data_IF_131794604344
#
_entry.id   IF_131794604344
#
_cell.length_a   1.000
_cell.length_b   1.000
_cell.length_c   1.000
_cell.angle_alpha   90.00
_cell.angle_beta   90.00
_cell.angle_gamma   90.00
#
_symmetry.space_group_name_H-M   'P 1'
#
loop_
_entity.id
_entity.type
_entity.pdbx_description
1 polymer ?
#
# COMPACT_ATOMS: atom_id res chain seq x y z
N UNK A 1 45.58 -19.85 23.57
CA UNK A 1 44.48 -21.83 23.59
C UNK A 1 45.04 -22.08 25.05
N UNK A 2 44.17 -22.21 25.47
CA UNK A 2 44.02 -23.17 26.93
C UNK A 2 44.32 -24.60 26.95
N UNK A 3 45.79 -25.03 26.42
CA UNK A 3 45.65 -26.72 26.06
C UNK A 3 45.98 -27.22 27.33
N UNK A 4 46.43 -26.37 28.22
CA UNK A 4 46.49 -27.59 29.66
C UNK A 4 45.95 -26.81 30.91
N UNK A 5 44.87 -26.62 31.05
CA UNK A 5 43.80 -25.90 31.66
C UNK A 5 44.40 -24.78 32.44
N UNK A 6 45.65 -24.14 32.56
CA UNK A 6 45.97 -23.77 33.55
C UNK A 6 45.47 -22.19 33.41
N UNK A 7 44.56 -22.01 32.52
CA UNK A 7 44.38 -20.42 32.12
C UNK A 7 43.06 -20.81 32.10
N UNK A 8 42.04 -20.36 32.75
CA UNK A 8 40.83 -20.88 32.91
C UNK A 8 39.46 -19.87 32.78
N UNK A 9 39.97 -18.33 32.70
CA UNK A 9 40.20 -16.91 31.68
C UNK A 9 40.07 -17.26 30.23
N UNK A 10 40.75 -17.97 29.90
CA UNK A 10 41.49 -18.04 28.32
C UNK A 10 40.39 -19.24 27.55
N UNK A 11 39.59 -19.86 27.99
CA UNK A 11 38.81 -20.89 27.53
C UNK A 11 38.08 -20.31 26.49
N UNK A 12 37.64 -21.51 25.45
CA UNK A 12 37.29 -20.83 24.44
C UNK A 12 35.43 -20.90 24.64
N UNK A 13 35.07 -19.46 24.61
CA UNK A 13 33.51 -19.20 24.53
C UNK A 13 33.05 -20.21 23.56
N UNK A 14 32.35 -20.95 24.08
CA UNK A 14 31.69 -21.78 22.73
C UNK A 14 30.97 -21.04 21.39
N UNK A 15 31.02 -21.35 20.22
CA UNK A 15 30.43 -20.32 19.30
C UNK A 15 29.51 -20.51 19.59
N UNK A 16 29.18 -18.76 18.80
CA UNK A 16 27.86 -18.63 19.11
C UNK A 16 26.63 -19.14 18.05
N UNK A 17 25.57 -19.47 18.34
CA UNK A 17 24.82 -20.38 17.79
C UNK A 17 24.43 -19.51 16.59
N UNK A 18 23.82 -19.99 15.38
CA UNK A 18 23.29 -19.05 14.10
C UNK A 18 21.77 -18.69 14.87
N UNK A 19 21.16 -17.88 14.50
CA UNK A 19 20.14 -17.18 14.84
C UNK A 19 18.67 -18.04 14.46
N UNK A 20 18.70 -18.72 13.23
CA UNK A 20 17.98 -19.70 13.29
C UNK A 20 17.94 -21.16 13.41
N UNK A 21 18.95 -21.32 14.78
CA UNK A 21 18.72 -22.90 15.00
C UNK A 21 17.80 -22.74 15.89
N UNK A 22 16.93 -24.35 16.06
CA UNK A 22 15.84 -24.56 16.68
C UNK A 22 15.95 -23.90 17.89
N UNK A 23 17.20 -24.34 18.61
CA UNK A 23 17.55 -24.48 19.97
C UNK A 23 17.38 -22.80 20.28
N UNK A 24 17.07 -22.19 19.81
CA UNK A 24 17.36 -20.34 20.28
C UNK A 24 15.17 -20.18 20.74
N UNK A 25 14.77 -21.09 19.77
CA UNK A 25 13.09 -20.93 20.15
C UNK A 25 12.53 -21.21 20.82
N UNK A 26 13.47 -22.19 22.01
CA UNK A 26 13.30 -22.74 23.19
C UNK A 26 14.33 -21.67 24.15
N UNK A 27 14.80 -20.40 23.81
CA UNK A 27 15.67 -19.98 24.65
C UNK A 27 14.84 -19.38 25.58
N UNK A 28 15.38 -18.70 26.93
CA UNK A 28 14.13 -18.49 28.36
C UNK A 28 14.82 -16.81 27.76
N UNK A 29 15.69 -15.98 26.74
CA UNK A 29 15.84 -14.66 26.72
C UNK A 29 14.54 -14.62 25.58
N UNK A 30 13.91 -13.79 25.76
CA UNK A 30 12.89 -13.19 25.22
C UNK A 30 13.24 -12.53 23.31
N UNK A 31 13.93 -11.79 23.27
CA UNK A 31 14.71 -11.10 22.24
C UNK A 31 15.55 -12.21 21.31
N UNK A 32 16.19 -13.71 22.03
CA UNK A 32 16.52 -14.28 21.24
C UNK A 32 15.87 -15.05 20.84
N UNK A 33 14.97 -15.44 21.07
CA UNK A 33 13.66 -16.62 20.79
C UNK A 33 12.60 -15.67 19.84
N UNK A 34 12.39 -14.15 19.99
CA UNK A 34 11.86 -13.52 18.73
C UNK A 34 12.58 -12.92 17.92
N UNK A 35 14.29 -13.01 17.72
CA UNK A 35 14.91 -13.26 16.84
C UNK A 35 15.22 -14.24 15.70
N UNK A 36 14.95 -15.79 16.50
CA UNK A 36 15.11 -16.59 15.93
C UNK A 36 13.82 -17.02 15.23
N UNK A 37 12.41 -16.55 15.52
CA UNK A 37 11.30 -16.86 15.03
C UNK A 37 10.95 -15.89 13.48
N UNK A 38 11.82 -14.94 13.62
CA UNK A 38 11.57 -13.69 12.62
C UNK A 38 12.48 -14.58 11.38
N UNK A 39 14.08 -14.61 11.56
CA UNK A 39 14.56 -15.09 10.99
C UNK A 39 14.36 -16.51 10.68
N UNK A 40 13.50 -17.31 11.15
CA UNK A 40 12.92 -18.79 10.60
C UNK A 40 12.27 -17.92 9.37
N UNK A 41 11.69 -17.03 9.40
CA UNK A 41 9.97 -16.68 8.35
C UNK A 41 10.92 -16.14 7.25
N UNK A 42 11.52 -15.33 7.40
CA UNK A 42 13.09 -14.80 7.01
C UNK A 42 13.48 -15.80 5.63
N UNK A 43 13.90 -16.51 6.36
CA UNK A 43 14.55 -18.02 5.34
C UNK A 43 13.76 -18.78 5.02
N UNK A 44 12.22 -18.94 5.37
CA UNK A 44 11.49 -19.65 4.45
C UNK A 44 10.85 -18.80 3.28
N UNK A 45 11.60 -17.33 2.77
CA UNK A 45 11.02 -16.73 2.19
C UNK A 45 11.18 -16.79 0.48
N UNK A 46 12.17 -17.61 0.21
CA UNK A 46 12.65 -18.19 -0.49
C UNK A 46 12.00 -19.69 -1.40
N UNK A 47 11.24 -20.39 -0.39
CA UNK A 47 10.09 -21.30 -0.59
C UNK A 47 9.24 -21.37 -0.31
N UNK A 48 8.31 -19.81 0.14
CA UNK A 48 7.11 -18.89 0.06
C UNK A 48 7.04 -18.38 -1.36
N UNK A 49 8.17 -18.08 -2.24
CA UNK A 49 8.53 -17.67 -3.22
C UNK A 49 8.13 -18.65 -4.56
N UNK A 50 8.70 -19.92 -3.75
CA UNK A 50 8.65 -20.63 -4.92
C UNK A 50 7.60 -21.88 -5.05
N UNK A 51 6.68 -21.66 -3.96
CA UNK A 51 5.47 -21.88 -4.19
C UNK A 51 4.66 -20.98 -4.20
N UNK A 52 4.42 -19.74 -4.51
CA UNK A 52 3.43 -18.85 -5.12
C UNK A 52 3.42 -19.45 -6.70
N UNK A 53 5.18 -19.46 -6.75
CA UNK A 53 5.07 -19.09 -8.83
C UNK A 53 4.81 -20.69 -8.78
N UNK A 54 4.70 -21.32 -8.55
CA UNK A 54 3.89 -23.10 -9.00
C UNK A 54 2.03 -22.71 -8.56
N UNK A 55 1.85 -22.09 -7.61
CA UNK A 55 0.39 -21.60 -7.47
C UNK A 55 -0.30 -21.17 -8.40
N UNK A 56 0.77 -20.38 -9.01
CA UNK A 56 0.52 -19.10 -10.11
C UNK A 56 0.37 -20.44 -11.56
N UNK A 57 1.53 -20.88 -11.97
CA UNK A 57 1.20 -21.69 -12.62
C UNK A 57 -0.10 -22.99 -12.95
N UNK A 58 -0.64 -23.24 -11.84
CA UNK A 58 -1.79 -23.80 -11.61
C UNK A 58 -2.96 -23.82 -11.77
N UNK A 59 -3.22 -22.00 -11.74
CA UNK A 59 -4.08 -21.01 -11.54
C UNK A 59 -5.01 -21.48 -10.07
N UNK A 60 -5.63 -20.47 -9.93
CA UNK A 60 -6.73 -19.80 -8.70
C UNK A 60 -7.60 -20.92 -8.83
N UNK A 61 -8.94 -21.02 -9.82
CA UNK A 61 -9.92 -21.52 -10.34
C UNK A 61 -10.17 -22.94 -10.24
N UNK A 62 -8.66 -23.58 -10.47
CA UNK A 62 -8.76 -25.04 -10.53
C UNK A 62 -8.82 -25.93 -9.31
N UNK A 63 -8.22 -25.22 -7.56
CA UNK A 63 -7.84 -25.95 -6.43
C UNK A 63 -8.40 -25.05 -5.20
N UNK A 64 -9.33 -25.72 -4.26
CA UNK A 64 -9.42 -24.84 -3.27
C UNK A 64 -8.76 -24.16 -2.49
N UNK A 65 -8.61 -23.31 -1.51
CA UNK A 65 -7.09 -23.00 -1.46
C UNK A 65 -5.83 -21.58 -1.94
N UNK A 66 -6.25 -22.05 -2.66
CA UNK A 66 -5.17 -21.27 -3.74
C UNK A 66 -5.72 -19.67 -3.37
N UNK A 67 -6.75 -19.05 -3.66
CA UNK A 67 -7.16 -17.83 -2.90
C UNK A 67 -6.52 -17.55 -1.57
N UNK A 68 -6.75 -18.35 -0.32
CA UNK A 68 -6.32 -18.15 0.73
C UNK A 68 -5.10 -17.69 1.15
N UNK A 69 -3.82 -18.98 0.06
CA UNK A 69 -3.27 -19.10 0.38
C UNK A 69 -2.21 -17.24 -0.63
N UNK A 70 -2.74 -16.91 -1.66
CA UNK A 70 -2.59 -16.02 -2.21
C UNK A 70 -2.82 -14.21 -0.90
N UNK A 71 -3.53 -14.34 -0.61
CA UNK A 71 -4.50 -13.57 0.60
C UNK A 71 -3.33 -13.50 1.46
N UNK A 72 -2.84 -14.75 2.25
CA UNK A 72 -1.92 -14.77 3.33
C UNK A 72 -0.26 -14.46 2.54
N UNK A 73 -0.15 -14.44 1.69
CA UNK A 73 0.98 -14.40 1.19
C UNK A 73 1.47 -12.63 1.07
N UNK A 74 0.37 -12.04 0.50
CA UNK A 74 -0.27 -10.63 0.52
C UNK A 74 -0.23 -10.00 1.82
N UNK A 75 -0.13 -10.49 3.27
CA UNK A 75 -0.15 -10.04 4.01
C UNK A 75 0.97 -10.52 5.13
N UNK A 76 2.07 -10.88 4.13
CA UNK A 76 3.83 -11.36 4.34
C UNK A 76 4.32 -10.38 5.23
N UNK A 77 5.23 -10.74 6.68
CA UNK A 77 5.85 -9.64 6.98
C UNK A 77 7.06 -9.09 5.32
N UNK A 78 7.92 -10.01 4.84
CA UNK A 78 8.41 -9.97 3.82
C UNK A 78 8.37 -9.15 2.75
N UNK A 79 8.82 -8.04 1.92
CA UNK A 79 8.23 -7.67 1.26
C UNK A 79 8.88 -8.12 -0.40
N UNK A 80 9.94 -9.15 -0.26
CA UNK A 80 10.01 -10.28 -1.33
C UNK A 80 8.90 -11.06 -1.55
N UNK A 81 8.10 -11.63 -0.64
CA UNK A 81 7.06 -12.41 -0.28
C UNK A 81 5.95 -11.66 -0.93
N UNK A 82 5.76 -10.52 -0.82
CA UNK A 82 3.93 -9.82 -0.88
C UNK A 82 4.97 -9.57 -2.42
N UNK A 83 5.48 -8.65 -3.05
CA UNK A 83 5.83 -8.40 -4.07
C UNK A 83 5.71 -9.59 -5.42
N UNK A 84 6.05 -10.52 -4.81
CA UNK A 84 6.05 -12.10 -5.83
C UNK A 84 4.46 -12.35 -5.92
N UNK A 85 4.12 -12.68 -4.59
CA UNK A 85 2.67 -12.72 -4.42
C UNK A 85 1.84 -12.20 -5.43
N UNK A 86 1.96 -10.67 -5.78
CA UNK A 86 1.23 -10.06 -6.22
C UNK A 86 1.80 -10.25 -8.25
N UNK A 87 2.78 -9.65 -8.63
CA UNK A 87 3.44 -10.51 -9.43
C UNK A 87 2.94 -12.26 -10.23
N UNK A 88 2.76 -13.08 -8.88
CA UNK A 88 2.14 -14.43 -9.53
C UNK A 88 0.68 -14.27 -9.71
N UNK A 89 0.02 -13.55 -9.38
CA UNK A 89 -1.67 -13.40 -9.31
C UNK A 89 -1.35 -11.99 -10.88
N UNK A 90 -0.61 -11.16 -11.35
CA UNK A 90 -1.00 -10.82 -12.56
C UNK A 90 -0.35 -11.69 -13.65
N UNK A 91 0.46 -12.71 -13.46
CA UNK A 91 0.66 -14.16 -14.33
C UNK A 91 -0.69 -14.85 -14.37
N UNK A 92 -1.05 -15.52 -13.58
CA UNK A 92 -2.69 -16.13 -13.11
C UNK A 92 -3.70 -14.98 -13.81
N UNK A 93 -3.93 -14.01 -13.67
CA UNK A 93 -4.97 -13.13 -14.73
C UNK A 93 -4.68 -13.40 -15.66
N UNK A 94 -3.14 -13.12 -16.42
CA UNK A 94 -3.29 -13.60 -18.12
C UNK A 94 -3.43 -14.65 -18.49
N UNK A 95 -3.06 -16.06 -18.02
CA UNK A 95 -2.97 -17.27 -17.90
C UNK A 95 -4.31 -17.78 -17.75
N UNK A 96 -5.80 -17.74 -18.53
CA UNK A 96 -7.08 -18.60 -18.13
C UNK A 96 -6.80 -19.92 -18.17
N UNK A 97 -7.17 -20.78 -16.91
CA UNK A 97 -7.02 -22.09 -16.70
C UNK A 97 -8.20 -22.63 -17.37
N UNK A 98 -7.27 -23.19 -18.25
CA UNK A 98 -8.37 -24.29 -19.44
C UNK A 98 -9.27 -25.29 -18.96
N UNK A 99 -8.70 -25.95 -17.59
CA UNK A 99 -9.84 -26.52 -17.13
C UNK A 99 -10.86 -25.99 -16.32
N UNK A 100 -11.43 -25.20 -16.17
CA UNK A 100 -11.96 -24.26 -15.53
C UNK A 100 -12.54 -23.38 -15.97
N UNK A 101 -11.86 -23.22 -17.40
CA UNK A 101 -12.82 -21.82 -18.15
C UNK A 101 -13.18 -20.38 -17.02
N UNK A 102 -12.85 -20.28 -16.49
CA UNK A 102 -12.95 -19.25 -15.09
C UNK A 102 -11.96 -18.36 -15.91
N UNK A 103 -12.59 -16.80 -15.73
CA UNK A 103 -11.74 -16.14 -16.83
C UNK A 103 -10.80 -14.97 -15.65
N UNK A 104 -10.74 -15.08 -14.26
CA UNK A 104 -9.34 -15.02 -13.50
C UNK A 104 -9.56 -15.45 -12.02
N UNK A 105 -8.43 -15.30 -11.29
CA UNK A 105 -8.93 -15.22 -9.98
C UNK A 105 -8.83 -14.30 -8.74
N UNK A 106 -9.69 -13.19 -9.55
CA UNK A 106 -9.88 -11.70 -9.17
C UNK A 106 -11.29 -11.35 -8.90
N UNK A 107 -11.10 -12.07 -7.17
CA UNK A 107 -12.38 -12.08 -6.66
C UNK A 107 -12.86 -10.88 -5.98
N UNK A 108 -13.84 -10.06 -5.58
CA UNK A 108 -13.94 -8.50 -4.83
C UNK A 108 -12.87 -8.69 -3.69
N UNK A 109 -12.96 -9.35 -3.18
CA UNK A 109 -12.19 -9.53 -1.51
C UNK A 109 -10.28 -9.22 -1.93
N UNK A 110 -9.99 -10.37 -3.15
CA UNK A 110 -8.94 -10.08 -3.53
C UNK A 110 -8.66 -8.66 -4.22
N UNK A 111 -9.23 -8.05 -4.64
CA UNK A 111 -9.35 -6.57 -5.95
C UNK A 111 -9.32 -5.64 -4.69
N UNK A 112 -9.97 -5.69 -3.34
CA UNK A 112 -9.76 -4.86 -2.55
C UNK A 112 -9.05 -4.58 -1.40
N UNK A 113 -8.13 -5.60 -1.24
CA UNK A 113 -6.82 -6.34 -1.02
C UNK A 113 -6.02 -5.81 -1.86
N UNK A 114 -6.01 -5.73 -2.84
CA UNK A 114 -4.88 -5.17 -3.71
C UNK A 114 -4.76 -3.44 -3.76
N UNK A 115 -6.18 -3.26 -3.51
CA UNK A 115 -6.92 -1.48 -3.62
C UNK A 115 -6.20 -1.06 -2.68
N UNK A 116 -6.41 -1.82 -0.73
CA UNK A 116 -5.69 -1.26 -0.09
C UNK A 116 -4.20 -1.15 0.30
N UNK A 117 -3.34 -2.60 -1.03
CA UNK A 117 -1.82 -2.25 -1.06
C UNK A 117 -1.54 -1.19 -1.49
N UNK A 118 -2.76 -0.82 -2.81
CA UNK A 118 -1.74 0.31 -3.50
C UNK A 118 -2.27 1.68 -3.44
N UNK A 119 -3.33 1.83 -2.54
CA UNK A 119 -3.48 3.48 -2.76
C UNK A 119 -3.98 3.56 -1.09
N UNK A 120 -4.49 2.58 -0.21
CA UNK A 120 -4.81 3.22 1.38
C UNK A 120 -3.40 3.66 2.03
N UNK A 121 -4.13 4.97 2.42
CA UNK A 121 -3.12 5.37 4.16
C UNK A 121 -3.99 5.11 5.04
N UNK A 122 -3.15 5.12 5.92
CA UNK A 122 -3.26 5.45 7.72
C UNK A 122 -3.90 6.93 8.04
N UNK A 123 -4.08 6.86 9.14
CA UNK A 123 -4.41 8.41 9.71
C UNK A 123 -2.93 9.01 9.86
N UNK A 124 -2.11 8.83 9.42
CA UNK A 124 -1.16 9.21 10.35
C UNK A 124 -0.72 10.29 8.06
N UNK A 125 -1.02 9.92 7.63
CA UNK A 125 -0.99 9.73 5.89
C UNK A 125 0.41 9.06 5.12
N UNK A 126 0.67 7.72 5.96
CA UNK A 126 1.91 7.06 5.42
C UNK A 126 0.91 6.05 4.74
N UNK A 127 1.49 5.51 3.43
CA UNK A 127 1.17 4.81 2.89
C UNK A 127 1.00 3.14 3.64
N UNK A 128 -0.14 2.22 3.62
CA UNK A 128 -0.60 1.09 4.86
C UNK A 128 0.41 0.24 3.78
N UNK A 129 0.56 -0.09 3.02
CA UNK A 129 2.16 -0.98 2.14
C UNK A 129 3.12 0.21 2.06
N UNK A 130 4.06 -0.19 2.95
CA UNK A 130 5.23 0.36 2.95
C UNK A 130 6.17 0.52 1.82
N UNK A 131 6.57 -0.54 0.72
CA UNK A 131 7.42 -1.08 -0.38
C UNK A 131 6.54 0.09 -1.17
N UNK A 132 7.35 1.28 -2.09
CA UNK A 132 7.08 1.60 -3.35
C UNK A 132 6.60 0.77 -4.30
N UNK A 133 7.22 -0.20 -4.71
CA UNK A 133 7.51 -1.13 -5.93
C UNK A 133 6.16 -2.25 -5.33
N UNK A 134 5.91 -2.78 -4.62
CA UNK A 134 4.82 -3.77 -3.96
C UNK A 134 3.83 -2.73 -4.40
N UNK A 135 3.66 -1.46 -3.78
CA UNK A 135 2.10 -0.52 -4.13
C UNK A 135 2.07 -0.58 -5.78
N UNK A 136 2.95 -0.20 -6.45
CA UNK A 136 3.18 -0.38 -7.74
C UNK A 136 2.73 -1.65 -8.81
N UNK A 137 3.21 -2.57 -8.23
CA UNK A 137 2.92 -3.90 -9.09
C UNK A 137 1.08 -4.21 -8.67
N UNK A 138 0.80 -3.85 -7.00
CA UNK A 138 -0.51 -3.91 -7.13
C UNK A 138 -1.73 -3.21 -8.05
N UNK A 139 -1.03 -1.88 -8.32
CA UNK A 139 -1.97 -1.65 -8.54
C UNK A 139 -1.97 -1.81 -10.37
N UNK A 140 -1.29 -2.79 -10.30
CA UNK A 140 -0.85 -3.31 -11.85
C UNK A 140 -1.64 -4.37 -11.86
N UNK A 141 -1.54 -5.39 -11.05
CA UNK A 141 -2.26 -6.31 -10.75
C UNK A 141 -3.70 -6.31 -10.57
N UNK A 142 -4.27 -4.84 -10.71
CA UNK A 142 -5.72 -4.62 -10.38
C UNK A 142 -5.98 -4.69 -11.96
N UNK A 143 -5.42 -3.95 -12.60
CA UNK A 143 -5.85 -3.77 -14.43
C UNK A 143 -5.44 -5.09 -15.13
N UNK A 144 -4.80 -6.20 -14.71
CA UNK A 144 -4.35 -7.31 -15.01
C UNK A 144 -5.73 -8.18 -14.43
N UNK A 145 -6.15 -8.11 -13.78
CA UNK A 145 -7.28 -8.69 -12.79
C UNK A 145 -8.75 -8.67 -13.52
N UNK A 146 -8.91 -7.59 -14.31
CA UNK A 146 -10.42 -7.40 -14.64
C UNK A 146 -10.15 -6.47 -15.69
N UNK A 147 -9.76 -6.41 -17.31
CA UNK A 147 -9.55 -5.63 -18.08
C UNK A 147 -11.28 -5.04 -18.88
N UNK A 148 -11.99 -4.13 -17.86
CA UNK A 148 -12.94 -3.39 -18.27
C UNK A 148 -14.03 -3.24 -16.94
N UNK A 149 -13.81 -3.98 -16.22
CA UNK A 149 -14.25 -3.60 -14.38
C UNK A 149 -13.20 -2.18 -14.28
N UNK A 150 -13.27 -0.96 -14.37
CA UNK A 150 -13.15 0.34 -13.91
C UNK A 150 -12.67 0.28 -12.74
N UNK A 151 -11.71 0.66 -11.86
CA UNK A 151 -11.25 0.70 -10.53
C UNK A 151 -12.87 0.63 -10.00
N UNK A 152 -12.55 -0.82 -9.23
CA UNK A 152 -13.74 -0.25 -8.42
C UNK A 152 -13.94 0.95 -6.95
N UNK A 153 -15.06 1.88 -7.85
CA UNK A 153 -15.03 2.77 -6.65
C UNK A 153 -15.63 2.37 -5.27
N UNK A 154 -14.49 2.91 -4.06
CA UNK A 154 -15.07 2.31 -2.73
C UNK A 154 -16.28 2.90 -2.64
N UNK A 155 -17.53 1.60 -2.49
CA UNK A 155 -18.50 1.78 -2.22
C UNK A 155 -18.54 2.85 -0.91
N UNK A 156 -18.82 4.13 -1.41
CA UNK A 156 -18.99 4.46 0.43
C UNK A 156 -19.82 4.21 0.99
N UNK A 157 -19.00 3.33 2.32
CA UNK A 157 -20.72 2.81 2.66
C UNK A 157 -21.00 3.57 3.71
N UNK A 158 -22.31 3.77 2.74
CA UNK A 158 -23.33 4.74 3.53
C UNK A 158 -23.49 4.54 4.77
N UNK A 159 -23.24 4.81 6.20
CA UNK A 159 -23.25 4.30 7.39
C UNK A 159 -24.75 3.83 7.38
N UNK A 160 -25.50 2.59 8.28
CA UNK A 160 -26.32 2.13 8.27
C UNK A 160 -26.82 3.21 8.53
N UNK A 161 -28.21 3.31 8.10
CA UNK A 161 -28.87 4.60 8.52
C UNK A 161 -29.55 4.05 10.70
N UNK A 162 -28.85 5.39 10.94
CA UNK A 162 -28.86 5.13 12.39
C UNK A 162 -30.27 4.78 13.04
N UNK A 163 -30.60 4.03 13.58
CA UNK A 163 -31.76 3.25 14.39
C UNK A 163 -32.07 4.62 15.07
N UNK A 164 -33.50 4.65 15.08
CA UNK A 164 -34.04 6.10 15.75
C UNK A 164 -33.46 5.63 17.18
N UNK A 165 -32.57 6.49 17.60
CA UNK A 165 -32.64 6.63 18.94
C UNK A 165 -33.55 6.74 19.86
N UNK A 166 -34.14 5.96 20.46
CA UNK A 166 -35.50 5.40 21.00
C UNK A 166 -35.33 7.06 22.01
N UNK A 167 -36.85 8.08 22.00
CA UNK A 167 -36.40 9.32 23.11
C UNK A 167 -36.54 9.49 24.05
N UNK A 168 -35.38 8.98 24.77
CA UNK A 168 -35.63 8.82 26.07
C UNK A 168 -36.08 10.16 26.51
N UNK A 169 -36.77 9.76 27.41
CA UNK A 169 -37.82 11.25 27.85
C UNK A 169 -36.91 12.13 29.11
N UNK A 170 -36.51 13.17 28.77
CA UNK A 170 -35.29 14.47 29.06
C UNK A 170 -36.35 14.36 30.33
N UNK A 171 -35.66 14.18 31.48
CA UNK A 171 -36.04 14.23 32.89
C UNK A 171 -36.29 16.08 33.06
N UNK A 172 -36.66 16.55 33.59
CA UNK A 172 -37.36 18.00 33.58
C UNK A 172 -36.15 18.75 34.54
N UNK A 173 -35.47 19.56 33.60
CA UNK A 173 -34.36 20.90 34.23
C UNK A 173 -34.96 21.28 35.54
N UNK A 174 -33.69 20.93 36.37
CA UNK A 174 -34.13 21.92 37.76
C UNK A 174 -34.23 23.26 37.28
N UNK A 175 -34.84 24.37 38.00
CA UNK A 175 -34.57 26.01 37.81
C UNK A 175 -33.50 25.92 38.65
N UNK A 176 -32.42 26.42 37.85
CA UNK A 176 -31.42 27.15 38.70
C UNK A 176 -31.62 28.80 39.10
N UNK A 177 -31.21 29.29 40.12
CA UNK A 177 -32.01 30.66 40.61
C UNK A 177 -31.35 31.76 40.12
N UNK A 178 -31.48 32.82 39.66
CA UNK A 178 -31.30 33.69 38.79
C UNK A 178 -30.10 34.44 40.11
N UNK A 179 -28.71 34.23 39.62
CA UNK A 179 -27.78 35.57 40.67
C UNK A 179 -27.85 37.04 40.13
N UNK A 180 -28.33 37.71 41.15
CA UNK A 180 -28.01 39.24 41.06
C UNK A 180 -26.93 39.72 40.76
N UNK A 181 -27.17 40.78 39.87
CA UNK A 181 -26.19 41.70 39.45
C UNK A 181 -25.39 42.41 40.54
N UNK A 182 -24.16 42.82 39.92
CA UNK A 182 -23.32 43.95 41.23
C UNK A 182 -22.62 45.03 39.76
N UNK A 183 -22.94 46.06 40.31
CA UNK A 183 -23.10 47.45 39.52
C UNK A 183 -20.86 47.73 39.14
N UNK A 184 -21.13 48.08 38.16
CA UNK A 184 -20.25 49.09 37.88
C UNK A 184 -18.97 49.70 38.66
N UNK A 185 -18.09 49.69 38.27
CA UNK A 185 -17.12 50.63 38.74
C UNK A 185 -15.88 50.82 37.27
N UNK A 186 -16.05 52.13 36.99
CA UNK A 186 -15.39 52.53 36.21
C UNK A 186 -13.52 52.88 36.65
N UNK A 187 -12.38 52.19 36.06
CA UNK A 187 -11.27 52.77 36.70
C UNK A 187 -10.13 52.94 35.00
N UNK A 188 -9.79 54.16 35.07
CA UNK A 188 -8.93 54.86 33.79
C UNK A 188 -7.41 54.14 33.82
N UNK A 189 -6.87 54.68 32.92
CA UNK A 189 -5.58 54.87 32.13
C UNK A 189 -4.35 54.35 33.04
N UNK A 190 -3.36 54.47 32.10
CA UNK A 190 -1.60 54.51 32.45
C UNK A 190 -1.09 53.41 32.84
N UNK A 191 0.43 52.86 32.13
CA UNK A 191 1.47 52.76 33.19
C UNK A 191 2.15 51.44 32.33
N UNK A 192 3.52 51.79 31.37
CA UNK A 192 4.49 51.04 30.89
C UNK A 192 5.27 51.15 32.21
N UNK A 193 5.82 50.09 32.66
CA UNK A 193 7.29 50.09 32.68
C UNK A 193 8.33 48.85 32.13
N UNK A 194 9.45 49.40 31.85
CA UNK A 194 10.50 48.79 31.75
C UNK A 194 10.78 47.79 32.27
N UNK A 195 11.84 46.94 31.86
CA UNK A 195 12.86 46.31 32.98
C UNK A 195 12.55 44.86 33.39
N UNK A 196 13.12 43.90 32.68
CA UNK A 196 12.88 42.68 33.15
C UNK A 196 14.36 41.91 32.43
N UNK A 197 15.25 42.03 33.49
CA UNK A 197 16.54 40.91 32.84
C UNK A 197 16.36 39.78 33.46
N UNK A 198 16.47 38.71 32.18
CA UNK A 198 16.62 37.11 32.85
C UNK A 198 17.79 36.76 32.78
N UNK A 199 18.40 36.43 33.63
CA UNK A 199 20.10 35.57 33.32
C UNK A 199 20.02 34.15 33.06
N UNK A 200 20.93 34.46 31.91
CA UNK A 200 22.07 32.92 31.89
C UNK A 200 22.09 31.66 32.33
N UNK A 201 21.18 30.45 31.78
CA UNK A 201 22.14 29.53 31.71
C UNK A 201 22.10 28.51 30.16
N UNK A 202 23.43 28.60 30.26
CA UNK A 202 24.38 27.71 30.45
C UNK A 202 24.70 26.44 29.35
N UNK A 203 25.55 26.95 27.97
CA UNK A 203 25.38 26.18 27.07
C UNK A 203 26.68 25.30 27.33
N UNK A 204 26.61 23.98 27.97
CA UNK A 204 27.61 22.88 27.52
C UNK A 204 28.64 23.10 26.33
N UNK A 205 29.38 24.11 26.14
CA UNK A 205 30.63 23.46 24.80
C UNK A 205 31.03 22.17 25.02
N UNK A 206 31.21 21.15 24.53
CA UNK A 206 31.65 20.00 23.75
C UNK A 206 32.43 20.46 22.17
N UNK A 207 33.52 20.11 22.72
CA UNK A 207 34.72 20.38 21.53
C UNK A 207 35.00 19.41 20.61
N UNK A 208 34.82 19.56 19.09
CA UNK A 208 34.76 18.80 18.47
C UNK A 208 36.22 19.13 18.09
N UNK A 209 37.20 17.83 18.45
CA UNK A 209 38.43 17.84 18.42
C UNK A 209 38.58 17.04 16.60
N UNK A 210 39.00 17.78 16.26
CA UNK A 210 39.41 18.10 14.66
C UNK A 210 40.87 17.13 14.70
N UNK A 211 40.61 16.14 14.72
CA UNK A 211 42.03 15.49 14.75
C UNK A 211 42.14 14.93 13.03
N UNK A 212 42.89 15.80 12.69
CA UNK A 212 43.74 15.65 11.35
C UNK A 212 44.50 14.66 11.06
N UNK A 213 44.05 14.01 10.37
CA UNK A 213 44.86 12.52 10.19
C UNK A 213 45.47 12.97 8.13
N UNK A 214 46.83 13.77 8.50
CA UNK A 214 47.51 13.37 7.36
C UNK A 214 48.29 12.23 7.04
N UNK A 215 47.61 11.76 6.16
CA UNK A 215 48.09 10.39 5.74
C UNK A 215 49.31 11.31 4.80
N UNK A 216 50.80 10.54 4.66
CA UNK A 216 51.54 11.06 3.71
C UNK A 216 51.21 9.84 2.50
N UNK A 217 50.96 10.43 1.55
CA UNK A 217 51.60 9.72 -0.16
C UNK A 217 52.64 9.15 -0.10
N UNK A 218 52.60 7.41 -0.39
CA UNK A 218 53.83 6.89 -0.63
C UNK A 218 53.70 6.39 -1.91
N UNK A 219 54.74 6.48 -3.13
CA UNK A 219 54.57 5.57 -4.32
C UNK A 219 53.70 5.62 -5.53
N UNK A 220 54.16 6.66 -6.14
CA UNK A 220 54.48 6.55 -7.37
C UNK A 220 55.68 6.03 -8.35
N UNK A 221 55.52 4.76 -8.77
CA UNK A 221 56.34 4.18 -9.40
C UNK A 221 56.16 4.32 -10.93
N UNK A 222 57.16 4.91 -11.04
CA UNK A 222 57.50 5.49 -12.63
C UNK A 222 57.48 4.09 -13.64
N UNK A 223 56.73 4.20 -14.49
CA UNK A 223 56.83 3.28 -15.63
C UNK A 223 57.93 3.58 -16.88
N UNK A 224 59.08 3.24 -16.95
CA UNK A 224 59.60 3.54 -18.43
C UNK A 224 58.64 3.05 -19.50
N UNK A 225 58.63 3.84 -20.41
CA UNK A 225 58.75 3.34 -22.01
C UNK A 225 59.21 2.56 -22.75
N UNK A 226 58.68 2.30 -23.24
CA UNK A 226 59.44 1.90 -24.63
C UNK A 226 60.05 0.45 -24.71
N UNK A 227 59.38 -0.70 -25.54
CA UNK A 227 60.09 -1.16 -27.12
C UNK A 227 58.87 -1.65 -27.81
N UNK A 228 58.87 -1.45 -28.91
CA UNK A 228 58.30 -1.94 -29.62
C UNK A 228 58.81 -3.16 -30.19
N UNK A 229 58.78 -4.59 -30.58
CA UNK A 229 59.54 -5.32 -31.73
C UNK A 229 58.05 -6.03 -32.02
N UNK A 230 58.16 -6.64 -33.63
CA UNK A 230 57.25 -7.35 -33.61
C UNK A 230 57.10 -8.73 -33.83
N UNK A 231 55.93 -9.30 -33.71
CA UNK A 231 56.74 -11.04 -33.56
C UNK A 231 54.95 -11.56 -33.87
N UNK A 232 54.49 -12.20 -34.96
CA UNK A 232 53.17 -12.81 -35.21
C UNK A 232 53.41 -13.93 -34.56
N UNK A 233 51.63 -14.37 -34.59
CA UNK A 233 51.11 -16.10 -34.51
C UNK A 233 49.42 -16.03 -33.71
N UNK A 234 48.97 -16.10 -35.18
CA UNK A 234 48.11 -17.08 -35.32
C UNK A 234 46.25 -16.88 -34.67
N UNK A 235 45.30 -16.80 -35.27
CA UNK A 235 44.16 -17.17 -35.31
C UNK A 235 43.52 -18.52 -35.18
N UNK A 236 42.45 -19.01 -34.23
CA UNK A 236 42.28 -19.99 -34.54
C UNK A 236 40.76 -19.63 -35.06
N UNK A 237 40.89 -20.29 -36.60
CA UNK A 237 38.83 -20.51 -37.24
C UNK A 237 38.17 -21.30 -36.61
N UNK A 238 37.44 -20.51 -36.49
CA UNK A 238 35.71 -20.96 -36.46
C UNK A 238 35.72 -22.06 -37.55
N UNK A 239 35.47 -22.77 -37.20
CA UNK A 239 34.60 -24.30 -38.29
C UNK A 239 33.50 -24.66 -37.68
N UNK A 240 32.19 -24.54 -38.83
CA UNK A 240 30.66 -24.43 -38.13
C UNK A 240 30.56 -25.80 -39.55
N UNK A 241 29.39 -26.70 -38.79
CA UNK A 241 28.58 -27.67 -39.99
C UNK A 241 28.88 -29.35 -40.18
N UNK A 242 27.89 -29.93 -39.50
CA UNK A 242 27.56 -31.46 -40.21
C UNK A 242 27.07 -31.96 -38.55
N UNK A 243 25.90 -32.98 -38.81
CA UNK A 243 24.71 -33.45 -39.25
C UNK A 243 24.99 -34.80 -39.45
N UNK A 244 23.80 -35.75 -39.02
CA UNK A 244 23.34 -36.62 -38.82
C UNK A 244 24.70 -37.95 -37.95
N UNK A 245 23.58 -38.66 -37.22
CA UNK A 245 22.62 -39.95 -37.23
C UNK A 245 22.40 -41.09 -36.09
N UNK A 246 21.21 -40.99 -35.93
CA UNK A 246 20.65 -42.09 -35.55
C UNK A 246 21.66 -43.70 -34.99
N UNK A 247 21.62 -44.15 -34.10
CA UNK A 247 20.62 -45.40 -34.50
C UNK A 247 20.10 -46.13 -33.33
N UNK A 248 19.17 -46.82 -34.36
CA UNK A 248 17.99 -47.97 -33.39
C UNK A 248 18.68 -49.33 -33.54
N UNK A 249 18.37 -50.02 -32.32
CA UNK A 249 18.07 -51.52 -32.07
C UNK A 249 17.43 -52.24 -30.60
N UNK A 250 17.16 -52.50 -30.80
CA UNK A 250 16.12 -53.99 -30.81
C UNK A 250 17.65 -54.44 -29.58
N UNK A 251 16.72 -55.45 -28.51
CA UNK A 251 15.63 -56.53 -28.11
C UNK A 251 16.26 -57.25 -27.61
N UNK A 252 15.61 -57.68 -26.20
CA UNK A 252 15.98 -59.08 -25.50
C UNK A 252 17.29 -60.16 -25.32
N UNK A 253 16.93 -60.14 -24.11
CA UNK A 253 17.95 -61.63 -23.59
C UNK A 253 17.41 -61.54 -22.16
N UNK A 254 16.47 -62.49 -21.73
CA UNK A 254 16.23 -62.71 -20.37
C UNK A 254 17.33 -64.17 -19.98
N UNK A 255 17.67 -64.01 -18.90
CA UNK A 255 18.20 -65.16 -17.79
C UNK A 255 19.16 -64.96 -17.05
N UNK A 256 19.15 -65.46 -15.75
CA UNK A 256 19.90 -66.34 -14.94
C UNK A 256 20.48 -65.80 -12.99
N UNK A 257 19.48 -66.70 -12.81
CA UNK A 257 19.93 -66.49 -10.98
C UNK A 257 21.81 -66.88 -10.45
N UNK A 258 21.44 -66.39 -9.56
CA UNK A 258 22.40 -67.04 -8.28
C UNK A 258 22.79 -65.90 -7.69
N UNK A 259 22.01 -65.47 -6.50
CA UNK A 259 22.14 -67.00 -5.08
C UNK A 259 23.51 -66.40 -4.34
N UNK A 260 23.31 -65.77 -3.23
CA UNK A 260 24.01 -66.17 -1.91
C UNK A 260 23.56 -65.08 -1.07
N UNK A 261 22.81 -65.99 -0.06
CA UNK A 261 22.30 -65.77 1.22
C UNK A 261 23.66 -65.01 2.25
N UNK A 262 22.96 -63.88 2.88
CA UNK A 262 23.98 -63.66 4.14
C UNK A 262 22.70 -63.24 5.39
N UNK A 263 22.03 -63.75 6.17
CA UNK A 263 21.35 -62.78 7.33
C UNK A 263 22.24 -62.57 8.57
N UNK A 264 21.75 -61.47 8.95
CA UNK A 264 22.33 -61.64 10.25
C UNK A 264 21.20 -60.61 11.02
N UNK A 265 20.46 -61.60 12.34
CA UNK A 265 19.59 -60.80 12.65
C UNK A 265 19.37 -59.59 13.80
N UNK A 266 19.00 -58.57 13.98
CA UNK A 266 19.03 -57.92 15.23
C UNK A 266 17.41 -57.70 15.43
N UNK A 267 16.57 -57.70 16.37
CA UNK A 267 15.31 -57.87 16.74
C UNK A 267 14.07 -56.69 17.18
N UNK A 268 13.46 -56.64 16.99
CA UNK A 268 12.10 -56.22 18.02
C UNK A 268 12.18 -54.78 18.18
N UNK A 269 11.24 -53.89 17.89
CA UNK A 269 10.42 -52.81 18.36
C UNK A 269 9.12 -53.04 18.06
N UNK A 270 8.00 -53.55 19.00
CA UNK A 270 6.53 -53.23 18.88
C UNK A 270 5.90 -51.57 18.15
N UNK A 271 5.05 -51.38 17.46
CA UNK A 271 4.36 -50.31 17.44
C UNK A 271 3.07 -50.41 17.31
N UNK A 272 2.43 -49.74 18.40
CA UNK A 272 1.10 -49.69 18.56
C UNK A 272 0.43 -49.28 17.19
N UNK A 273 -0.28 -49.86 17.02
CA UNK A 273 -1.18 -49.22 15.72
C UNK A 273 -2.63 -48.35 16.26
N UNK A 274 -2.74 -47.20 16.43
CA UNK A 274 -3.78 -46.13 16.93
C UNK A 274 -4.58 -46.04 15.61
N UNK A 275 -5.64 -47.15 15.52
CA UNK A 275 -6.66 -46.66 15.03
C UNK A 275 -7.18 -45.57 14.50
N UNK A 276 -7.02 -44.40 13.59
CA UNK A 276 -8.28 -43.33 13.47
C UNK A 276 -9.13 -43.81 12.66
N UNK A 277 -10.21 -43.63 13.47
CA UNK A 277 -11.63 -44.01 12.41
C UNK A 277 -11.72 -42.86 11.41
N UNK A 278 -11.80 -43.31 10.21
CA UNK A 278 -11.83 -42.35 9.46
C UNK A 278 -13.20 -42.39 9.03
N UNK A 279 -14.36 -41.83 9.04
CA UNK A 279 -15.74 -41.49 8.95
C UNK A 279 -15.80 -41.15 7.51
N UNK A 280 -16.29 -42.57 6.91
CA UNK A 280 -16.55 -42.29 4.90
C UNK A 280 -17.87 -42.01 5.18
N UNK A 281 -18.52 -40.99 4.51
CA UNK A 281 -19.88 -40.88 4.17
C UNK A 281 -20.51 -40.30 2.93
N UNK A 282 -20.39 -40.96 1.92
CA UNK A 282 -21.21 -41.04 0.21
C UNK A 282 -21.63 -42.29 0.06
N UNK A 283 -22.52 -42.03 -0.90
CA UNK A 283 -23.18 -41.18 -1.40
C UNK A 283 -24.56 -41.38 -1.50
N UNK A 284 -26.06 -40.64 -2.17
CA UNK A 284 -26.99 -40.79 -2.78
C UNK A 284 -26.79 -39.66 -4.33
N UNK A 285 -27.50 -39.60 -5.36
CA UNK A 285 -27.98 -39.38 -6.70
C UNK A 285 -29.52 -39.01 -7.05
N UNK A 286 -29.80 -38.05 -7.44
CA UNK A 286 -30.92 -38.02 -7.76
C UNK A 286 -30.97 -37.18 -9.18
N UNK A 287 -30.99 -38.17 -9.98
CA UNK A 287 -31.32 -38.00 -11.52
C UNK A 287 -32.10 -37.32 -11.62
N UNK A 288 -32.65 -36.18 -12.69
CA UNK A 288 -33.38 -35.70 -13.53
C UNK A 288 -32.88 -35.28 -14.98
N UNK A 289 -33.26 -35.92 -15.99
CA UNK A 289 -33.08 -35.76 -17.70
C UNK A 289 -34.09 -34.99 -17.90
N UNK A 290 -33.96 -34.14 -18.60
CA UNK A 290 -34.90 -33.47 -19.70
C UNK A 290 -34.07 -32.63 -20.59
N UNK A 291 -34.48 -33.32 -22.05
CA UNK A 291 -33.97 -32.81 -22.97
C UNK A 291 -34.76 -31.38 -23.62
N UNK A 292 -34.21 -30.32 -24.16
CA UNK A 292 -34.97 -29.22 -24.32
C UNK A 292 -34.53 -28.68 -25.80
N UNK A 293 -34.59 -29.05 -27.06
CA UNK A 293 -34.14 -28.26 -28.32
C UNK A 293 -33.85 -26.89 -28.13
N UNK A 294 -33.44 -26.38 -29.54
CA UNK A 294 -33.21 -24.87 -29.72
C UNK A 294 -34.20 -24.19 -29.94
N UNK A 295 -34.76 -23.38 -29.79
CA UNK A 295 -35.74 -22.27 -30.34
C UNK A 295 -35.08 -21.02 -30.53
N UNK A 296 -35.77 -20.72 -31.58
CA UNK A 296 -34.58 -19.77 -32.88
C UNK A 296 -34.89 -18.19 -32.03
N UNK A 297 -33.55 -17.65 -32.86
CA UNK A 297 -33.39 -15.91 -32.38
C UNK A 297 -34.58 -15.44 -32.94
N UNK A 298 -34.89 -14.00 -31.96
CA UNK A 298 -35.53 -13.53 -32.89
C UNK A 298 -34.74 -11.95 -33.40
N UNK A 299 -34.72 -11.77 -34.53
CA UNK A 299 -33.98 -10.50 -35.55
C UNK A 299 -34.55 -9.32 -34.08
N UNK A 300 -33.50 -8.57 -33.14
CA UNK A 300 -33.95 -7.51 -32.61
C UNK A 300 -33.78 -6.39 -33.62
N UNK A 301 -34.62 -4.94 -33.47
CA UNK A 301 -34.83 -3.86 -34.65
C UNK A 301 -33.42 -3.24 -34.22
N UNK A 302 -33.20 -2.21 -35.07
CA UNK A 302 -31.79 -1.68 -34.83
C UNK A 302 -32.30 -0.42 -33.98
N UNK A 303 -31.20 -0.09 -33.33
CA UNK A 303 -31.01 1.13 -32.46
C UNK A 303 -30.93 2.38 -32.95
N UNK A 304 -31.83 3.43 -32.59
CA UNK A 304 -31.29 4.65 -33.22
C UNK A 304 -29.78 5.45 -32.89
N UNK A 305 -29.01 5.71 -33.73
CA UNK A 305 -27.76 6.72 -33.26
C UNK A 305 -28.01 8.32 -32.34
N UNK A 306 -27.83 7.32 -31.40
CA UNK A 306 -27.64 8.36 -30.12
C UNK A 306 -26.22 9.26 -30.39
N UNK A 307 -26.37 10.54 -30.66
CA UNK A 307 -25.28 11.40 -30.61
C UNK A 307 -24.88 11.39 -29.58
N UNK A 308 -23.42 11.75 -29.66
CA UNK A 308 -22.45 11.22 -28.08
C UNK A 308 -22.66 13.20 -27.88
N UNK A 309 -23.00 13.60 -26.83
CA UNK A 309 -23.26 14.47 -25.87
C UNK A 309 -21.93 15.85 -26.06
N UNK A 310 -21.98 16.69 -26.87
CA UNK A 310 -20.41 17.67 -26.64
C UNK A 310 -20.30 18.95 -26.14
N UNK A 311 -21.70 18.70 -24.92
CA UNK A 311 -22.03 20.27 -24.38
C UNK A 311 -21.57 20.28 -22.97
N UNK A 312 -21.40 18.65 -22.31
CA UNK A 312 -20.33 18.82 -20.90
C UNK A 312 -18.87 18.78 -21.02
N UNK A 313 -18.29 19.46 -22.08
CA UNK A 313 -16.60 19.14 -21.57
C UNK A 313 -16.99 21.14 -21.70
N UNK A 314 -17.38 21.90 -22.17
CA UNK A 314 -17.51 23.18 -22.04
C UNK A 314 -17.42 24.06 -20.71
N UNK A 315 -18.35 23.17 -20.26
CA UNK A 315 -18.40 23.99 -18.30
C UNK A 315 -17.73 23.40 -17.82
N UNK A 316 -17.10 22.67 -17.87
CA UNK A 316 -15.32 22.20 -16.99
C UNK A 316 -14.62 23.23 -17.10
N UNK A 317 -14.35 23.76 -18.31
CA UNK A 317 -13.25 24.58 -18.03
C UNK A 317 -13.65 26.35 -18.22
N UNK A 318 -14.77 26.52 -17.53
CA UNK A 318 -15.07 27.73 -16.84
C UNK A 318 -15.06 28.22 -15.73
N UNK A 319 -14.57 27.11 -14.89
CA UNK A 319 -14.54 26.75 -13.48
C UNK A 319 -12.70 26.39 -13.18
N UNK A 320 -12.27 26.56 -13.99
CA UNK A 320 -10.46 26.20 -13.87
C UNK A 320 -10.02 27.38 -13.73
N UNK A 321 -8.93 27.60 -13.11
CA UNK A 321 -8.28 28.48 -12.38
C UNK A 321 -7.24 28.05 -11.60
N UNK A 322 -5.64 28.74 -11.04
CA UNK A 322 -4.87 28.13 -10.09
C UNK A 322 -4.30 29.18 -9.40
N UNK A 323 -3.55 28.50 -8.75
CA UNK A 323 -2.97 29.19 -6.97
C UNK A 323 -1.79 30.08 -7.83
N UNK A 324 -2.45 31.54 -6.83
CA UNK A 324 -1.70 32.31 -7.32
C UNK A 324 -0.61 32.52 -6.52
N UNK A 325 -0.94 32.66 -4.84
CA UNK A 325 0.05 32.52 -3.92
C UNK A 325 -0.32 31.90 -2.42
N UNK A 326 0.30 30.95 -2.14
CA UNK A 326 0.49 30.52 -0.94
C UNK A 326 0.74 31.27 0.41
N UNK A 327 -0.03 31.72 1.45
CA UNK A 327 0.40 32.52 2.71
C UNK A 327 -0.13 31.74 3.78
N UNK A 328 1.17 30.76 4.10
CA UNK A 328 0.63 29.37 4.99
C UNK A 328 0.90 30.18 6.26
N UNK A 329 2.00 31.33 7.15
CA UNK A 329 1.59 31.79 8.16
C UNK A 329 0.38 32.02 8.41
N UNK A 330 -0.43 32.72 7.42
CA UNK A 330 -1.68 33.12 7.75
C UNK A 330 -3.26 32.00 7.52
N UNK A 331 -2.72 31.06 7.04
CA UNK A 331 -3.20 30.40 6.86
C UNK A 331 -4.38 30.52 5.45
N UNK A 332 -4.28 31.25 4.54
CA UNK A 332 -4.78 31.92 3.44
C UNK A 332 -4.40 31.20 2.46
N UNK A 333 -4.76 31.11 1.22
CA UNK A 333 -4.48 30.72 -0.14
C UNK A 333 -5.28 31.75 -1.38
N UNK A 334 -4.28 32.47 -1.91
CA UNK A 334 -4.56 33.39 -3.03
C UNK A 334 -4.97 32.56 -4.35
N UNK A 335 -6.25 32.56 -5.30
CA UNK A 335 -6.71 31.55 -5.79
C UNK A 335 -7.04 32.91 -7.33
N UNK A 336 -6.45 32.36 -8.36
CA UNK A 336 -6.64 33.04 -9.55
C UNK A 336 -7.71 32.31 -10.68
N UNK A 337 -8.86 32.78 -10.65
CA UNK A 337 -10.08 32.35 -11.34
C UNK A 337 -10.38 33.06 -12.16
N UNK A 338 -10.75 32.28 -13.41
CA UNK A 338 -11.18 32.88 -14.61
C UNK A 338 -12.16 34.21 -14.21
N UNK A 339 -12.26 35.41 -14.99
CA UNK A 339 -13.52 36.19 -15.31
C UNK A 339 -14.65 36.18 -15.49
N UNK A 340 -15.26 34.80 -16.01
CA UNK A 340 -16.01 34.31 -16.12
C UNK A 340 -16.44 33.33 -15.12
N UNK A 341 -15.72 32.74 -14.04
CA UNK A 341 -15.97 32.01 -12.93
C UNK A 341 -16.86 32.99 -12.33
N UNK A 342 -17.67 32.87 -11.63
CA UNK A 342 -19.25 33.29 -10.45
C UNK A 342 -18.31 32.52 -9.07
N UNK A 343 -17.63 32.75 -8.39
CA UNK A 343 -16.64 32.27 -7.13
C UNK A 343 -17.65 33.06 -5.85
N UNK A 344 -18.36 32.47 -5.20
CA UNK A 344 -19.27 32.95 -3.68
C UNK A 344 -18.15 32.88 -2.72
N UNK A 345 -18.67 33.57 -1.76
CA UNK A 345 -18.23 33.14 -0.31
C UNK A 345 -18.93 32.30 0.27
N UNK A 346 -17.77 30.91 0.99
CA UNK A 346 -18.32 29.74 1.78
C UNK A 346 -18.52 29.00 0.14
N UNK A 347 -18.08 29.35 -0.90
CA UNK A 347 -17.77 28.46 -1.68
C UNK A 347 -16.69 27.72 -1.81
N UNK A 348 -16.78 26.72 -2.13
CA UNK A 348 -15.86 25.23 -2.21
C UNK A 348 -14.64 25.21 -3.41
N UNK A 349 -13.32 25.28 -3.70
CA UNK A 349 -12.37 25.26 -4.40
C UNK A 349 -11.46 24.15 -4.50
N UNK A 350 -11.36 23.33 -5.51
CA UNK A 350 -10.54 22.09 -5.27
C UNK A 350 -9.14 21.69 -5.82
N UNK A 351 -8.23 22.12 -4.88
CA UNK A 351 -6.98 22.27 -5.52
C UNK A 351 -5.82 21.07 -5.89
N UNK A 352 -5.84 20.64 -7.16
CA UNK A 352 -4.95 19.27 -7.63
C UNK A 352 -3.02 19.82 -7.54
N UNK A 353 -2.81 19.14 -7.27
CA UNK A 353 -1.20 19.27 -7.66
C UNK A 353 -1.03 18.45 -8.91
N UNK A 354 0.01 19.01 -9.84
CA UNK A 354 0.67 17.92 -10.66
C UNK A 354 1.89 17.09 -10.49
N UNK A 355 2.07 16.33 -10.14
CA UNK A 355 3.42 15.43 -10.41
C UNK A 355 3.40 15.16 -11.67
N UNK A 356 5.34 14.79 -11.47
CA UNK A 356 5.40 14.20 -12.97
C UNK A 356 5.09 13.26 -13.60
N UNK A 357 4.25 12.46 -13.07
CA UNK A 357 3.53 11.57 -13.61
C UNK A 357 1.99 11.75 -13.81
N UNK A 358 1.22 12.35 -12.56
CA UNK A 358 -0.12 12.51 -12.17
C UNK A 358 -0.38 13.66 -11.19
N UNK A 359 -1.56 13.82 -11.93
CA UNK A 359 -2.20 14.80 -11.29
C UNK A 359 -3.13 14.63 -9.82
N UNK A 360 -2.66 15.40 -8.64
CA UNK A 360 -3.45 14.92 -7.35
C UNK A 360 -3.90 15.72 -6.44
N UNK A 361 -5.80 15.24 -5.89
CA UNK A 361 -6.18 16.21 -5.39
C UNK A 361 -5.45 16.90 -3.97
N UNK A 362 -5.41 17.80 -3.61
CA UNK A 362 -4.53 18.45 -2.28
C UNK A 362 -5.17 18.52 -1.22
N UNK A 363 -6.96 19.05 -1.82
CA UNK A 363 -7.74 19.52 -0.62
C UNK A 363 -8.70 19.93 -1.41
N UNK A 364 -9.37 20.48 -0.39
CA UNK A 364 -10.35 21.53 -0.53
C UNK A 364 -10.41 22.81 0.13
N UNK A 365 -10.52 24.01 -0.62
CA UNK A 365 -10.59 25.09 -0.22
C UNK A 365 -11.60 26.44 0.10
N UNK A 366 -12.29 26.74 0.98
CA UNK A 366 -13.43 27.56 1.48
C UNK A 366 -12.78 28.96 0.87
N UNK A 367 -13.66 29.56 -0.09
CA UNK A 367 -13.80 31.37 -0.02
C UNK A 367 -13.89 31.84 1.03
N UNK A 368 -13.29 33.02 1.10
CA UNK A 368 -13.16 33.77 2.69
C UNK A 368 -13.37 35.20 1.84
N UNK A 369 -12.93 35.43 1.04
CA UNK A 369 -13.08 36.62 0.51
C UNK A 369 -13.03 36.85 -1.25
N UNK A 370 -13.53 37.92 -2.08
CA UNK A 370 -13.39 37.68 -3.03
C UNK A 370 -12.99 39.09 -3.61
N UNK A 371 -11.72 39.43 -4.32
CA UNK A 371 -11.34 40.28 -4.92
C UNK A 371 -11.46 40.65 -6.35
N UNK A 372 -10.93 41.67 -7.00
CA UNK A 372 -11.11 41.74 -8.40
C UNK A 372 -10.23 40.86 -9.13
N UNK A 373 -9.25 40.32 -9.03
CA UNK A 373 -8.43 39.32 -9.75
C UNK A 373 -7.97 37.96 -9.41
N UNK A 374 -8.35 37.92 -7.99
CA UNK A 374 -8.15 36.62 -7.35
C UNK A 374 -9.00 36.65 -5.79
N UNK A 375 -9.43 35.46 -5.55
CA UNK A 375 -10.17 35.11 -4.33
C UNK A 375 -9.47 34.61 -3.56
N UNK A 376 -9.24 34.69 -2.27
CA UNK A 376 -8.85 34.46 -0.61
C UNK A 376 -9.64 32.96 -0.42
N UNK A 377 -8.97 32.30 -0.09
CA UNK A 377 -9.82 30.87 0.31
C UNK A 377 -8.55 30.29 1.45
N UNK A 378 -9.84 29.79 2.45
CA UNK A 378 -8.67 28.75 3.38
C UNK A 378 -9.01 27.28 3.19
N UNK A 379 -7.53 26.65 3.85
CA UNK A 379 -7.76 25.03 3.97
C UNK A 379 -9.34 24.97 4.51
N UNK A 380 -9.73 23.45 4.11
CA UNK A 380 -10.75 22.68 4.62
C UNK A 380 -10.58 21.46 4.92
N UNK A 381 -10.83 20.59 5.88
CA UNK A 381 -11.32 19.07 6.03
C UNK A 381 -9.57 18.61 5.70
N UNK A 382 -8.48 18.75 6.47
CA UNK A 382 -7.22 17.81 5.94
C UNK A 382 -6.63 18.27 4.94
N UNK A 383 -6.92 19.98 3.85
CA UNK A 383 -5.70 20.15 3.36
C UNK A 383 -4.57 20.45 3.69
N UNK A 384 -3.51 19.97 3.42
CA UNK A 384 -2.35 20.87 3.24
C UNK A 384 -1.56 21.83 2.80
N UNK A 385 -1.55 22.88 3.53
CA UNK A 385 -0.96 24.05 2.96
C UNK A 385 0.24 23.74 2.74
N UNK A 386 1.32 22.50 3.21
CA UNK A 386 2.55 22.38 2.84
C UNK A 386 2.92 22.15 1.60
N UNK A 387 1.67 21.28 0.88
CA UNK A 387 2.05 21.11 -0.21
C UNK A 387 1.35 21.36 -1.80
N UNK A 388 0.55 22.90 -1.28
CA UNK A 388 0.37 23.63 -2.03
C UNK A 388 1.27 24.66 -2.58
N UNK A 389 1.43 24.85 -3.53
CA UNK A 389 2.49 25.56 -4.66
C UNK A 389 1.84 26.76 -5.57
N UNK A 390 2.03 27.35 -5.41
CA UNK A 390 1.72 28.31 -6.78
C UNK A 390 1.68 27.92 -7.88
N UNK A 391 0.95 28.02 -9.47
CA UNK A 391 0.71 27.64 -10.21
C UNK A 391 -0.06 26.14 -10.45
N UNK A 392 -0.59 25.65 -9.01
CA UNK A 392 -1.32 24.49 -8.85
C UNK A 392 -2.75 24.69 -9.19
N UNK A 393 -3.27 23.36 -9.96
CA UNK A 393 -4.48 24.35 -10.64
C UNK A 393 -5.73 24.01 -9.70
N UNK A 394 -6.59 25.18 -9.75
CA UNK A 394 -7.93 24.68 -8.78
C UNK A 394 -9.06 25.18 -9.93
N UNK A 395 -9.94 24.45 -9.09
CA UNK A 395 -11.51 24.55 -9.46
C UNK A 395 -12.00 23.92 -8.83
N UNK A 396 -13.28 25.60 -9.26
CA UNK A 396 -14.84 25.83 -8.56
C UNK A 396 -15.37 24.94 -8.38
N UNK A 397 -15.57 23.98 -7.24
CA UNK A 397 -16.58 22.95 -6.99
C UNK A 397 -18.05 23.77 -6.50
N UNK A 398 -18.71 23.43 -7.81
CA UNK A 398 -20.36 23.73 -8.33
C UNK A 398 -21.17 23.10 -7.05
N UNK A 399 -20.95 23.38 -5.85
CA UNK A 399 -21.53 23.25 -4.73
C UNK A 399 -23.17 22.75 -5.17
N UNK A 400 -23.46 21.69 -5.29
CA UNK A 400 -24.93 21.57 -5.26
C UNK A 400 -25.41 22.06 -3.81
N UNK A 401 -26.65 23.15 -4.04
CA UNK A 401 -26.82 24.05 -2.63
C UNK A 401 -27.45 22.85 -2.04
N UNK A 402 -26.82 22.57 -0.95
CA UNK A 402 -26.94 22.10 -0.02
C UNK A 402 -27.91 23.78 1.14
N UNK A 403 -29.19 23.10 1.44
CA UNK A 403 -29.77 24.57 1.73
C UNK A 403 -28.99 24.93 3.02
N UNK A 404 -28.66 26.20 3.37
CA UNK A 404 -28.13 26.30 4.57
C UNK A 404 -29.03 26.69 5.52
N UNK A 405 -28.98 25.51 6.35
CA UNK A 405 -30.40 26.35 6.97
C UNK A 405 -29.46 26.36 8.81
N UNK A 406 -29.19 28.19 8.62
CA UNK A 406 -28.62 28.54 9.76
C UNK A 406 -27.67 30.08 9.98
N UNK A 407 -28.78 30.94 9.17
CA UNK A 407 -28.37 32.06 9.31
C UNK A 407 -29.41 33.12 9.03
N UNK A 408 -30.64 32.94 9.66
CA UNK A 408 -32.07 33.94 9.42
C UNK A 408 -32.11 33.84 11.47
N UNK A 409 -31.89 34.85 12.31
CA UNK A 409 -32.26 34.64 13.42
C UNK A 409 -31.71 35.46 14.29
N UNK A 410 -30.52 36.67 13.37
CA UNK A 410 -29.89 37.38 14.67
C UNK A 410 -29.84 39.27 13.78
N UNK A 411 -31.46 39.44 13.61
CA UNK A 411 -31.70 41.04 12.96
C UNK A 411 -32.95 41.36 12.71
N UNK A 412 -33.55 41.19 14.11
CA UNK A 412 -35.33 41.37 13.99
C UNK A 412 -35.25 41.94 15.81
N UNK A 413 -34.79 43.01 16.18
CA UNK A 413 -34.79 43.91 17.73
C UNK A 413 -34.33 44.69 17.63
N UNK A 414 -34.75 46.08 16.35
CA UNK A 414 -34.57 47.62 16.77
C UNK A 414 -35.79 48.01 15.67
N UNK A 415 -36.59 48.18 16.49
CA UNK A 415 -37.45 48.91 16.06
C UNK A 415 -38.89 48.91 17.43
N UNK A 416 -38.38 49.83 18.27
CA UNK A 416 -39.60 50.25 19.14
C UNK A 416 -38.96 50.66 20.48
N UNK A 417 -39.12 51.88 20.24
CA UNK A 417 -39.23 53.00 21.37
C UNK A 417 -38.66 54.26 21.31
N UNK A 418 -39.54 55.29 20.96
CA UNK A 418 -39.53 56.78 21.44
C UNK A 418 -40.41 57.59 21.70
N UNK A 419 -40.92 57.61 22.91
CA UNK A 419 -41.83 58.53 22.91
C UNK A 419 -41.20 59.39 24.14
#
# INVERSE_FOLDING_TARGET
VNRNGNFPGLERKLPLLPINDPRNLESSNPAIKKAAEVKLEEDLAPQKIKALKYLASVGCGCYPGVKEAFMAALDDCTEEVRYEAVQALIEAAEDHCETCNRDCCCDEELTLKLAEMAYERDDKCCYKEPSERVREAAAEAMRACCPGRGPVSPQVVTPPPVPPTPEVPVPPRPETPVPETPATTQHRALGTPEGGMVMLFGEPALGGEELASTRPATSRRTAPAGRQAAGAAKEPQMRSAGVLARPTSLGGASASQKGISRSTAVPGRSSSVLQVAVVEEAPQPKAHSATAQPAAQPKAPAKPATQPQRHANTQAKQNEGTVAKVASGAGTVQVQLPRTANPQVGGRVKVYHRFLLNESCIGDLEIVAIGDAAVTARPVDGCNLSKLAAGDRAVLSTVGQTPVHSQAMFESAQATDHN
#
